data_IF_266199460491
#
_entry.id   IF_266199460491
#
_cell.length_a   1.000
_cell.length_b   1.000
_cell.length_c   1.000
_cell.angle_alpha   90.00
_cell.angle_beta   90.00
_cell.angle_gamma   90.00
#
_symmetry.space_group_name_H-M   'P 1'
#
loop_
_entity.id
_entity.type
_entity.pdbx_description
1 polymer ?
#
# COMPACT_ATOMS: atom_id res chain seq x y z
N UNK A 1 23.92 -26.76 6.07
CA UNK A 1 22.71 -26.40 6.99
C UNK A 1 22.41 -25.41 5.86
N UNK A 2 21.47 -24.82 5.47
CA UNK A 2 20.92 -23.94 4.23
C UNK A 2 20.28 -23.12 5.62
N UNK A 3 20.46 -21.28 5.38
CA UNK A 3 19.99 -21.02 6.27
C UNK A 3 18.47 -20.70 5.67
N UNK A 4 17.66 -20.95 7.17
CA UNK A 4 16.30 -20.86 6.77
C UNK A 4 15.66 -19.58 6.84
N UNK A 5 15.51 -18.85 5.56
CA UNK A 5 14.72 -17.27 5.69
C UNK A 5 13.80 -17.48 6.29
N UNK A 6 14.05 -16.81 7.41
CA UNK A 6 12.56 -16.97 8.28
C UNK A 6 12.14 -15.81 7.94
N UNK A 7 10.38 -15.81 7.06
CA UNK A 7 9.91 -14.66 6.69
C UNK A 7 10.01 -13.55 7.76
N UNK A 8 9.98 -12.57 6.86
CA UNK A 8 10.01 -11.13 7.67
C UNK A 8 9.10 -10.73 8.60
N UNK A 9 7.48 -11.60 8.57
CA UNK A 9 6.30 -12.12 8.80
C UNK A 9 6.72 -12.39 10.20
N UNK A 10 7.53 -13.63 10.33
CA UNK A 10 8.07 -14.47 11.18
C UNK A 10 8.81 -13.79 12.21
N UNK A 11 9.57 -12.45 12.11
CA UNK A 11 10.41 -11.89 13.09
C UNK A 11 9.41 -10.82 13.96
N UNK A 12 9.56 -11.44 15.69
CA UNK A 12 8.65 -10.68 16.83
C UNK A 12 8.95 -8.87 16.28
N UNK A 13 10.17 -8.72 16.18
CA UNK A 13 10.48 -7.44 16.14
C UNK A 13 10.42 -6.46 14.84
N UNK A 14 9.14 -7.37 14.18
CA UNK A 14 8.70 -6.85 12.36
C UNK A 14 7.12 -6.81 12.37
N UNK A 15 6.40 -6.97 13.96
CA UNK A 15 4.84 -6.80 13.97
C UNK A 15 4.24 -5.60 13.65
N UNK A 16 3.69 -5.50 13.20
CA UNK A 16 2.59 -4.01 12.46
C UNK A 16 2.74 -4.08 10.60
N UNK A 17 4.00 -4.58 9.84
CA UNK A 17 4.39 -4.74 8.66
C UNK A 17 3.10 -5.75 7.64
N UNK A 18 3.19 -6.00 8.12
CA UNK A 18 1.73 -6.58 7.30
C UNK A 18 0.75 -5.94 7.26
N UNK A 19 0.13 -5.60 8.38
CA UNK A 19 -0.99 -4.60 8.51
C UNK A 19 -1.19 -3.57 7.34
N UNK A 20 0.28 -2.51 7.84
CA UNK A 20 1.04 -1.69 6.97
C UNK A 20 0.77 -2.12 5.74
N UNK A 21 1.29 -3.35 5.22
CA UNK A 21 1.54 -3.51 4.05
C UNK A 21 0.39 -3.94 2.99
N UNK A 22 -0.59 -4.38 3.78
CA UNK A 22 -2.49 -4.44 3.67
C UNK A 22 -2.87 -3.31 3.45
N UNK A 23 -2.45 -2.32 4.25
CA UNK A 23 -2.89 -1.12 3.88
C UNK A 23 -2.87 -0.06 2.87
N UNK A 24 -1.59 -0.29 2.24
CA UNK A 24 -0.43 0.31 1.44
C UNK A 24 -1.20 -0.01 0.07
N UNK A 25 -1.36 -1.47 -0.12
CA UNK A 25 -2.20 -2.40 -1.19
C UNK A 25 -3.23 -1.58 -1.18
N UNK A 26 -4.37 -1.65 -0.12
CA UNK A 26 -5.51 -1.34 -0.86
C UNK A 26 -5.63 0.06 -1.25
N UNK A 27 -5.16 0.91 -0.47
CA UNK A 27 -4.71 2.93 -0.86
C UNK A 27 -4.39 2.77 -2.73
N UNK A 28 -3.31 1.54 -2.98
CA UNK A 28 -2.55 1.54 -4.12
C UNK A 28 -4.27 1.38 -4.79
N UNK A 29 -5.27 0.02 -4.65
CA UNK A 29 -6.29 0.24 -5.60
C UNK A 29 -7.03 1.69 -5.78
N UNK A 30 -7.33 1.96 -4.65
CA UNK A 30 -8.01 3.13 -4.46
C UNK A 30 -7.39 4.12 -5.30
N UNK A 31 -6.31 4.61 -5.33
CA UNK A 31 -5.67 5.52 -6.74
C UNK A 31 -5.88 5.16 -7.83
N UNK A 32 -5.58 3.25 -8.06
CA UNK A 32 -5.52 2.77 -9.23
C UNK A 32 -7.11 2.89 -9.67
N UNK A 33 -8.66 2.81 -9.13
CA UNK A 33 -9.77 3.03 -9.31
C UNK A 33 -9.96 4.79 -9.58
N UNK A 34 -9.57 5.58 -8.93
CA UNK A 34 -9.27 6.77 -9.21
C UNK A 34 -9.19 7.37 -11.03
N UNK A 35 -8.09 6.78 -10.92
CA UNK A 35 -7.02 6.95 -12.28
C UNK A 35 -8.02 6.91 -13.36
N UNK A 36 -8.76 5.52 -13.40
CA UNK A 36 -9.64 4.81 -14.27
C UNK A 36 -10.73 5.57 -14.38
N UNK A 37 -11.30 6.18 -13.61
CA UNK A 37 -12.69 7.32 -13.03
C UNK A 37 -12.60 8.39 -13.73
N UNK A 38 -11.41 9.09 -13.46
CA UNK A 38 -10.91 10.55 -14.09
C UNK A 38 -10.09 10.08 -15.97
N UNK A 39 -10.23 9.57 -16.13
CA UNK A 39 -9.47 9.28 -16.85
C UNK A 39 -9.91 10.40 -18.16
N UNK A 40 -8.88 11.32 -18.46
CA UNK A 40 -8.86 12.31 -19.30
C UNK A 40 -8.58 12.09 -20.83
N UNK A 41 -9.23 12.50 -21.89
CA UNK A 41 -8.99 12.29 -23.19
C UNK A 41 -7.79 12.51 -23.76
N UNK A 42 -7.07 13.58 -23.28
CA UNK A 42 -5.31 13.85 -23.96
C UNK A 42 -5.00 12.87 -22.95
N UNK A 43 -3.01 12.97 -23.53
CA UNK A 43 -2.32 12.30 -22.93
C UNK A 43 -1.70 13.18 -21.75
N UNK A 44 -1.57 14.39 -21.98
CA UNK A 44 -1.65 15.33 -20.63
C UNK A 44 -2.23 15.07 -19.71
N UNK A 45 -3.92 15.19 -19.77
CA UNK A 45 -4.39 15.30 -19.07
C UNK A 45 -4.25 13.89 -18.12
N UNK A 46 -4.16 12.70 -18.69
CA UNK A 46 -4.13 11.78 -18.37
C UNK A 46 -3.04 11.12 -17.54
N UNK A 47 -1.56 11.98 -17.59
CA UNK A 47 -0.24 12.10 -16.91
C UNK A 47 -0.63 12.63 -15.76
N UNK A 48 -1.36 13.87 -15.74
CA UNK A 48 -1.50 14.76 -14.65
C UNK A 48 -2.55 14.25 -13.64
N UNK A 49 -3.59 13.54 -14.28
CA UNK A 49 -4.69 11.96 -13.37
C UNK A 49 -3.43 11.36 -12.89
N UNK A 50 -3.03 10.66 -13.56
CA UNK A 50 -2.22 9.37 -12.94
C UNK A 50 -1.11 10.19 -11.08
N UNK A 51 -0.68 11.57 -11.21
CA UNK A 51 -0.03 11.56 -9.93
C UNK A 51 0.26 11.34 -8.94
N UNK A 52 -1.53 11.23 -8.05
CA UNK A 52 -1.51 10.34 -6.80
C UNK A 52 -1.35 9.08 -7.14
N UNK A 53 -1.30 8.52 -7.70
CA UNK A 53 -1.07 6.89 -7.72
C UNK A 53 0.85 6.66 -7.91
N UNK A 54 1.44 7.74 -8.92
CA UNK A 54 3.19 7.60 -9.14
C UNK A 54 3.14 7.95 -7.56
N UNK A 55 2.60 9.51 -7.15
CA UNK A 55 3.72 9.40 -5.79
C UNK A 55 3.44 8.52 -4.70
N UNK A 56 2.41 7.93 -4.74
CA UNK A 56 1.99 6.89 -3.60
C UNK A 56 2.81 5.41 -3.93
N UNK A 57 2.94 5.32 -5.07
CA UNK A 57 4.26 4.44 -5.39
C UNK A 57 5.42 4.68 -5.15
N UNK A 58 5.99 5.91 -5.41
CA UNK A 58 7.26 6.22 -5.34
C UNK A 58 7.62 6.35 -3.38
N UNK A 59 6.36 6.76 -2.91
CA UNK A 59 6.67 6.73 -1.41
C UNK A 59 6.47 5.42 -0.60
N UNK A 60 5.94 4.59 -0.91
CA UNK A 60 5.81 2.68 -0.42
C UNK A 60 7.19 2.50 -1.01
N UNK A 61 7.76 2.81 -2.36
CA UNK A 61 8.86 2.55 -3.03
C UNK A 61 10.17 2.70 -1.76
N UNK A 62 9.81 3.72 -1.50
CA UNK A 62 11.22 4.37 -0.75
C UNK A 62 10.96 4.11 0.89
N UNK A 63 9.64 3.69 1.60
CA UNK A 63 9.58 3.06 2.72
C UNK A 63 10.38 2.19 3.11
N UNK A 64 9.65 1.19 1.68
CA UNK A 64 10.65 -0.25 1.95
C UNK A 64 11.92 -0.08 1.78
N UNK A 65 12.20 0.82 1.02
CA UNK A 65 14.14 0.69 1.44
C UNK A 65 14.73 1.18 2.11
N UNK A 66 13.78 2.38 3.04
CA UNK A 66 14.37 2.92 4.38
C UNK A 66 14.55 1.53 5.43
N UNK A 67 12.99 0.52 5.68
CA UNK A 67 12.78 -0.43 6.44
C UNK A 67 14.23 -1.17 6.18
N UNK A 68 14.80 -1.62 4.88
CA UNK A 68 15.57 -3.05 4.53
C UNK A 68 17.00 -2.32 5.28
N UNK A 69 16.76 -0.20 5.41
CA UNK A 69 18.44 0.30 6.41
C UNK A 69 18.61 -0.02 7.71
N UNK A 70 17.03 -0.36 8.32
CA UNK A 70 17.08 -0.17 9.80
C UNK A 70 15.54 -0.02 9.93
N UNK A 71 15.16 -0.34 11.11
CA UNK A 71 13.69 -0.64 11.38
C UNK A 71 13.51 0.17 12.20
N UNK A 72 12.52 1.68 12.54
CA UNK A 72 11.69 2.49 13.47
C UNK A 72 10.28 1.98 13.62
N UNK A 73 9.93 1.70 14.63
CA UNK A 73 8.66 1.13 15.10
C UNK A 73 7.98 2.40 15.05
N UNK A 74 8.24 3.58 15.50
CA UNK A 74 7.55 4.92 15.64
C UNK A 74 6.69 4.91 14.11
N UNK A 75 7.98 5.01 13.66
CA UNK A 75 7.76 5.53 12.25
C UNK A 75 6.58 4.38 11.21
N UNK A 76 6.90 2.97 11.57
CA UNK A 76 6.09 1.92 10.80
C UNK A 76 4.61 2.30 11.76
N UNK A 77 4.49 2.91 12.69
CA UNK A 77 2.98 2.84 13.49
C UNK A 77 2.23 4.39 12.70
N UNK A 78 3.00 5.56 12.17
CA UNK A 78 2.52 6.39 12.24
C UNK A 78 2.46 6.43 10.53
N UNK A 79 2.91 5.48 10.03
CA UNK A 79 2.94 5.29 8.86
C UNK A 79 1.37 4.32 8.12
N UNK A 80 1.71 3.41 8.92
CA UNK A 80 0.52 2.62 9.12
C UNK A 80 -0.82 3.24 9.09
N UNK A 81 -1.12 4.04 10.33
CA UNK A 81 -2.08 4.67 10.89
C UNK A 81 -2.82 6.11 9.69
N UNK A 82 -1.54 6.44 8.89
CA UNK A 82 -1.82 7.33 7.84
C UNK A 82 -2.65 7.01 6.62
N UNK A 83 -1.54 5.41 6.12
CA UNK A 83 -2.04 4.47 5.14
C UNK A 83 -3.62 4.00 5.42
N UNK A 84 -3.98 3.92 6.65
CA UNK A 84 -5.47 3.25 6.77
C UNK A 84 -6.61 4.38 6.77
N UNK A 85 -6.33 5.57 7.38
CA UNK A 85 -6.60 7.26 7.41
C UNK A 85 -7.11 7.14 5.67
N UNK A 86 -6.31 7.24 4.68
CA UNK A 86 -6.71 7.41 3.47
C UNK A 86 -7.00 6.59 2.84
N UNK A 87 -7.41 4.99 3.14
CA UNK A 87 -8.17 4.17 3.14
C UNK A 87 -9.78 4.68 3.00
N UNK A 88 -9.76 5.05 4.01
CA UNK A 88 -11.55 5.69 4.56
C UNK A 88 -11.26 6.99 3.59
N UNK A 89 -10.67 8.02 3.74
CA UNK A 89 -11.14 9.06 3.32
C UNK A 89 -11.52 9.46 2.03
N UNK A 90 -10.35 8.18 0.86
CA UNK A 90 -10.60 8.48 -0.22
C UNK A 90 -11.54 7.85 -0.99
N UNK A 91 -12.20 6.71 -0.25
CA UNK A 91 -13.90 6.26 -0.97
C UNK A 91 -15.00 6.94 -0.36
N UNK A 92 -14.67 7.48 0.99
CA UNK A 92 -15.52 8.50 1.26
C UNK A 92 -15.76 9.42 0.52
N UNK A 93 -14.61 9.90 0.03
CA UNK A 93 -14.58 11.76 -0.96
C UNK A 93 -15.12 11.10 -1.95
N UNK A 94 -15.15 9.95 -2.72
CA UNK A 94 -15.96 10.04 -3.60
C UNK A 94 -17.41 8.68 -3.65
N UNK A 95 -17.58 8.36 -2.87
CA UNK A 95 -18.70 7.83 -2.69
C UNK A 95 -18.69 6.50 -3.21
N UNK A 96 -17.55 5.89 -3.06
CA UNK A 96 -17.31 4.53 -3.54
C UNK A 96 -17.08 3.74 -2.30
N UNK A 97 -17.85 2.24 -1.81
CA UNK A 97 -17.44 1.13 -0.99
C UNK A 97 -15.91 1.26 -1.25
N UNK A 98 -15.73 0.78 0.25
CA UNK A 98 -14.34 0.22 1.36
C UNK A 98 -13.63 -0.97 -0.07
N UNK A 99 -12.73 -1.28 -0.36
CA UNK A 99 -12.12 -1.91 -1.18
C UNK A 99 -11.81 -3.38 -0.19
N UNK A 100 -11.32 -4.20 -0.86
CA UNK A 100 -11.91 -5.68 -0.45
C UNK A 100 -10.34 -5.85 0.40
N UNK A 101 -10.19 -6.03 1.60
CA UNK A 101 -8.92 -6.17 2.15
C UNK A 101 -8.27 -7.24 1.78
N UNK A 102 -8.83 -8.56 0.73
CA UNK A 102 -7.94 -9.56 0.47
C UNK A 102 -8.82 -10.13 -1.00
N UNK A 103 -8.38 -9.71 -1.78
CA UNK A 103 -7.79 -11.04 -3.15
C UNK A 103 -7.57 -12.22 -3.46
N UNK A 104 -8.93 -12.48 -3.58
CA UNK A 104 -9.17 -14.17 -3.82
C UNK A 104 -8.28 -14.42 -5.27
N UNK A 105 -7.41 -14.12 -5.84
CA UNK A 105 -6.25 -14.33 -6.71
C UNK A 105 -4.91 -14.59 -6.01
N UNK A 106 -5.08 -14.17 -4.48
CA UNK A 106 -3.41 -14.05 -3.77
C UNK A 106 -3.90 -15.62 -2.83
N UNK A 107 -2.91 -16.63 -2.90
CA UNK A 107 -3.34 -17.45 -2.20
C UNK A 107 -1.96 -17.85 -0.98
N UNK A 108 -2.41 -18.23 0.00
CA UNK A 108 -0.64 -18.26 0.98
C UNK A 108 0.13 -19.34 -0.12
N UNK A 109 1.50 -19.16 0.66
CA UNK A 109 2.70 -19.61 -0.34
C UNK A 109 3.55 -21.04 0.33
N UNK A 110 1.93 -21.62 1.42
CA UNK A 110 2.13 -22.70 1.76
C UNK A 110 0.46 -23.77 1.91
N UNK A 111 -0.45 -23.61 0.91
CA UNK A 111 -0.96 -24.45 0.20
C UNK A 111 -0.95 -25.09 -0.83
#
# INVERSE_FOLDING_TARGET
>A
MKPSAAYVDELPEWGGLDEWLAAEQILGVAFGQQVMEELGESVEERVQKLGPLVEWAQVLSQNLRLLRKGRNDAAVRDLAAHAEKLVIELPEKNGWDLPPASSPRIRPLHE
#
